data_IF_757298032441
#
_entry.id   IF_757298032441
#
_cell.length_a   1.000
_cell.length_b   1.000
_cell.length_c   1.000
_cell.angle_alpha   90.00
_cell.angle_beta   90.00
_cell.angle_gamma   90.00
#
_symmetry.space_group_name_H-M   'P 1'
#
loop_
_entity.id
_entity.type
_entity.pdbx_description
1 polymer ?
#
# COMPACT_ATOMS: atom_id res chain seq x y z
N UNK A 1 5.94 0.07 1.74
CA UNK A 1 7.27 0.14 1.56
C UNK A 1 8.73 0.37 2.55
N UNK A 2 8.43 0.48 4.14
CA UNK A 2 9.73 -0.23 4.26
C UNK A 2 10.49 -1.55 4.21
N UNK A 3 9.53 -2.17 4.13
CA UNK A 3 10.30 -3.92 3.80
C UNK A 3 11.27 -3.70 2.45
N UNK A 4 10.82 -2.85 1.47
CA UNK A 4 11.25 -3.06 0.09
C UNK A 4 12.82 -2.11 0.30
N UNK A 5 12.64 -0.47 0.88
CA UNK A 5 14.05 0.04 1.36
C UNK A 5 14.29 -0.71 2.15
N UNK A 6 14.37 -1.60 3.17
CA UNK A 6 15.62 -2.26 4.12
C UNK A 6 15.88 -3.06 2.79
N UNK A 7 15.36 -3.82 2.25
CA UNK A 7 15.56 -4.75 1.08
C UNK A 7 16.57 -4.32 0.40
N UNK A 8 16.76 -3.15 -0.22
CA UNK A 8 16.80 -2.71 -1.30
C UNK A 8 18.66 -2.12 -0.79
N UNK A 9 18.53 -1.57 0.30
CA UNK A 9 19.75 -1.34 1.20
C UNK A 9 20.70 -2.41 1.70
N UNK A 10 19.90 -3.42 2.62
CA UNK A 10 20.87 -4.62 2.41
C UNK A 10 21.33 -5.89 1.12
N UNK A 11 20.12 -5.82 0.24
CA UNK A 11 20.79 -6.19 -1.06
C UNK A 11 21.22 -6.07 -2.22
N UNK A 12 20.81 -4.38 -2.27
CA UNK A 12 21.26 -4.06 -3.36
C UNK A 12 22.80 -2.59 -3.16
N UNK A 13 22.45 -1.83 -2.45
CA UNK A 13 23.26 -1.33 -1.87
C UNK A 13 24.50 -1.40 -1.12
N UNK A 14 24.50 -2.51 -0.67
CA UNK A 14 25.35 -3.38 0.59
C UNK A 14 26.53 -3.54 -0.72
N UNK A 15 26.46 -4.10 -1.67
CA UNK A 15 27.09 -4.75 -2.98
C UNK A 15 27.73 -3.80 -4.13
N UNK A 16 27.15 -3.09 -4.44
CA UNK A 16 27.02 -2.20 -5.61
C UNK A 16 28.17 -1.24 -5.33
N UNK A 17 28.60 -0.48 -6.30
CA UNK A 17 30.01 0.56 -5.88
C UNK A 17 28.73 1.34 -6.55
N UNK A 18 27.97 2.52 -5.79
CA UNK A 18 27.85 4.07 -5.49
C UNK A 18 28.17 4.86 -6.83
N UNK A 19 29.75 4.50 -7.15
CA UNK A 19 30.31 5.93 -8.57
C UNK A 19 30.13 4.94 -9.44
N UNK A 20 29.36 3.74 -9.56
CA UNK A 20 29.65 2.96 -10.92
C UNK A 20 28.16 3.68 -11.96
N UNK A 21 28.96 4.22 -13.05
CA UNK A 21 28.39 5.29 -14.26
C UNK A 21 26.85 4.24 -14.22
N UNK A 22 26.91 3.13 -14.46
CA UNK A 22 25.52 2.39 -14.73
C UNK A 22 24.70 1.80 -13.35
N UNK A 23 24.73 2.39 -12.29
CA UNK A 23 24.50 2.34 -11.11
C UNK A 23 22.98 2.54 -11.23
N UNK A 24 22.32 3.15 -12.07
CA UNK A 24 21.00 3.21 -12.76
C UNK A 24 20.77 2.24 -12.95
N UNK A 25 21.29 1.74 -14.29
CA UNK A 25 20.42 0.64 -15.19
C UNK A 25 20.53 -1.03 -14.26
N UNK A 26 21.52 -1.17 -13.43
CA UNK A 26 21.78 -2.26 -12.04
C UNK A 26 20.53 -1.91 -11.16
N UNK A 27 20.03 -0.85 -10.45
CA UNK A 27 18.74 -0.43 -10.03
C UNK A 27 17.77 -1.36 -10.94
N UNK A 28 17.59 -0.92 -11.97
CA UNK A 28 15.94 -0.95 -12.75
C UNK A 28 16.04 -2.83 -12.90
N UNK A 29 17.69 -3.62 -13.37
CA UNK A 29 17.72 -4.78 -13.45
C UNK A 29 17.21 -5.46 -11.99
N UNK A 30 18.02 -4.80 -11.17
CA UNK A 30 17.51 -5.52 -9.84
C UNK A 30 16.02 -5.75 -9.53
N UNK A 31 15.67 -4.66 -9.69
CA UNK A 31 14.16 -4.10 -9.60
C UNK A 31 13.07 -5.16 -10.29
N UNK A 32 13.59 -5.05 -11.26
CA UNK A 32 12.88 -5.98 -12.11
C UNK A 32 12.63 -7.38 -11.71
N UNK A 33 13.91 -7.75 -11.62
CA UNK A 33 14.47 -9.20 -11.16
C UNK A 33 13.42 -9.46 -9.80
N UNK A 34 13.20 -8.45 -8.85
CA UNK A 34 12.88 -8.45 -7.68
C UNK A 34 11.58 -8.47 -7.84
N UNK A 35 10.62 -7.73 -8.62
CA UNK A 35 9.20 -7.92 -8.65
C UNK A 35 8.73 -9.15 -9.73
N UNK A 36 9.50 -9.09 -11.06
CA UNK A 36 9.30 -10.19 -11.39
C UNK A 36 9.03 -11.36 -11.18
N UNK A 37 10.32 -11.99 -10.90
CA UNK A 37 10.94 -13.41 -11.39
C UNK A 37 11.49 -13.88 -9.76
N UNK A 38 10.74 -12.99 -8.59
CA UNK A 38 11.89 -13.32 -6.93
C UNK A 38 10.18 -13.33 -6.35
N UNK A 39 9.82 -14.94 -6.10
CA UNK A 39 8.69 -15.22 -5.01
C UNK A 39 8.87 -14.84 -4.12
N UNK A 40 7.70 -14.53 -3.67
CA UNK A 40 7.92 -13.73 -1.84
C UNK A 40 6.51 -14.84 -1.16
N UNK A 41 7.24 -15.17 0.37
CA UNK A 41 6.53 -15.80 1.11
C UNK A 41 5.37 -14.76 1.82
N UNK A 42 5.29 -14.05 1.79
CA UNK A 42 4.64 -13.20 2.14
C UNK A 42 3.32 -12.67 1.05
N UNK A 43 3.68 -12.95 -0.10
CA UNK A 43 2.39 -13.25 -1.17
C UNK A 43 2.37 -15.00 -1.65
N UNK A 44 2.29 -15.80 -0.68
CA UNK A 44 2.09 -17.56 -0.81
C UNK A 44 3.07 -17.60 -1.98
N UNK A 45 4.40 -17.14 -1.87
CA UNK A 45 5.26 -17.43 -3.00
C UNK A 45 5.19 -16.99 -5.03
N UNK A 46 4.17 -15.89 -4.64
CA UNK A 46 4.01 -15.12 -5.97
C UNK A 46 5.06 -14.19 -5.85
N UNK A 47 5.57 -13.60 -7.19
CA UNK A 47 6.22 -12.52 -7.86
C UNK A 47 5.14 -10.93 -7.20
N UNK A 48 5.99 -10.11 -7.18
CA UNK A 48 4.98 -8.71 -6.89
C UNK A 48 4.32 -8.39 -8.13
N UNK A 49 4.84 -9.00 -9.13
CA UNK A 49 4.60 -8.17 -10.59
C UNK A 49 2.82 -9.34 -10.67
N UNK A 50 3.26 -10.93 -10.20
CA UNK A 50 1.81 -12.28 -10.29
C UNK A 50 0.90 -11.32 -9.39
N UNK A 51 1.03 -10.63 -8.22
CA UNK A 51 0.19 -10.39 -7.44
C UNK A 51 -0.41 -9.05 -7.70
N UNK A 52 -0.15 -7.78 -8.51
CA UNK A 52 -0.61 -6.79 -9.40
C UNK A 52 -1.40 -7.32 -10.25
N UNK A 53 -1.15 -8.49 -11.02
CA UNK A 53 -1.78 -8.76 -12.16
C UNK A 53 -3.21 -9.20 -11.56
N UNK A 54 -3.42 -9.97 -10.55
CA UNK A 54 -4.34 -11.18 -9.94
C UNK A 54 -5.35 -9.22 -9.10
N UNK A 55 -5.00 -8.25 -8.54
CA UNK A 55 -5.77 -7.62 -8.05
C UNK A 55 -6.38 -6.86 -9.31
N UNK A 56 -5.71 -6.46 -10.20
CA UNK A 56 -5.93 -5.64 -11.34
C UNK A 56 -7.52 -5.88 -12.02
N UNK A 57 -7.85 -6.98 -11.32
CA UNK A 57 -9.21 -7.75 -12.35
C UNK A 57 -10.24 -7.24 -11.16
N UNK A 58 -10.10 -6.80 -10.04
CA UNK A 58 -11.08 -6.44 -8.94
C UNK A 58 -10.53 -4.98 -8.23
N UNK A 59 -9.70 -4.43 -8.98
CA UNK A 59 -9.42 -3.08 -8.20
C UNK A 59 -9.86 -2.22 -9.04
N UNK A 60 -10.79 -1.21 -8.51
CA UNK A 60 -12.07 -0.43 -9.70
C UNK A 60 -10.75 0.76 -10.20
N UNK A 61 -10.99 1.48 -11.20
CA UNK A 61 -10.78 2.84 -11.72
C UNK A 61 -11.12 3.47 -10.34
N UNK A 62 -10.38 4.92 -10.76
CA UNK A 62 -10.87 6.19 -9.91
C UNK A 62 -12.19 6.58 -10.38
N UNK A 63 -12.75 6.37 -11.50
CA UNK A 63 -14.19 6.83 -12.28
C UNK A 63 -15.18 6.44 -11.25
N UNK A 64 -14.94 5.03 -11.16
CA UNK A 64 -15.70 3.92 -10.63
C UNK A 64 -15.67 4.01 -8.97
N UNK A 65 -14.77 4.38 -8.19
CA UNK A 65 -15.06 4.73 -6.89
C UNK A 65 -15.54 5.90 -6.82
N UNK A 66 -15.09 7.05 -7.91
CA UNK A 66 -15.84 8.61 -7.67
C UNK A 66 -17.80 8.56 -7.93
N UNK A 67 -17.83 7.20 -8.06
CA UNK A 67 -19.81 7.21 -8.56
C UNK A 67 -20.13 6.48 -7.59
N UNK A 68 -19.26 5.15 -6.88
CA UNK A 68 -19.78 4.64 -5.64
C UNK A 68 -19.65 5.43 -4.07
N UNK A 69 -18.92 6.61 -4.01
CA UNK A 69 -18.12 7.20 -3.34
C UNK A 69 -19.88 8.41 -2.91
N UNK A 70 -20.35 7.74 -1.67
CA UNK A 70 -21.22 8.63 -1.03
C UNK A 70 -20.67 9.64 0.51
N UNK A 71 -20.79 10.46 0.17
CA UNK A 71 -20.09 11.71 1.37
C UNK A 71 -21.09 11.71 2.54
N UNK A 72 -22.14 11.28 2.35
CA UNK A 72 -23.04 11.11 3.87
C UNK A 72 -22.75 9.89 4.45
N UNK A 73 -22.25 9.51 3.81
CA UNK A 73 -22.23 7.90 4.48
C UNK A 73 -20.38 7.73 5.31
N UNK A 74 -19.38 9.12 5.04
CA UNK A 74 -18.63 8.86 5.05
C UNK A 74 -18.25 8.97 7.12
N UNK A 75 -17.07 8.06 7.03
CA UNK A 75 -16.80 8.25 8.27
C UNK A 75 -15.71 9.49 8.60
N UNK A 76 -16.45 10.80 9.36
CA UNK A 76 -14.83 11.37 9.21
C UNK A 76 -14.43 11.16 10.79
N UNK A 77 -13.26 10.90 11.17
CA UNK A 77 -12.57 10.54 12.26
C UNK A 77 -11.40 11.34 13.13
N UNK A 78 -11.87 12.33 13.64
CA UNK A 78 -10.69 13.86 14.68
C UNK A 78 -9.87 12.70 15.04
N UNK A 79 -8.70 13.40 14.07
CA UNK A 79 -7.60 13.06 14.59
C UNK A 79 -7.17 12.81 16.42
N UNK A 80 -7.36 13.61 17.26
CA UNK A 80 -7.48 14.25 18.29
C UNK A 80 -8.50 12.69 19.03
N UNK A 81 -7.62 10.84 19.77
CA UNK A 81 -8.56 10.29 20.32
C UNK A 81 -9.92 10.53 20.94
N UNK A 82 -9.22 11.71 22.00
CA UNK A 82 -10.68 12.17 22.77
C UNK A 82 -11.65 12.50 22.11
N UNK A 83 -11.30 13.76 21.30
CA UNK A 83 -12.69 14.14 20.69
C UNK A 83 -13.64 13.17 20.06
N UNK A 84 -12.48 12.74 19.53
CA UNK A 84 -13.26 11.46 18.26
C UNK A 84 -14.20 10.51 19.32
N UNK A 85 -13.42 9.91 20.71
CA UNK A 85 -14.16 9.13 20.97
C UNK A 85 -15.54 9.53 22.36
N UNK A 86 -15.48 10.84 21.92
CA UNK A 86 -16.77 11.60 22.60
C UNK A 86 -17.84 11.79 21.47
N UNK A 87 -16.96 12.39 20.36
CA UNK A 87 -17.90 12.36 18.86
C UNK A 87 -18.65 10.85 19.01
N UNK A 88 -18.25 10.09 18.84
CA UNK A 88 -18.69 8.67 18.81
C UNK A 88 -19.86 7.97 19.75
N UNK A 89 -19.31 7.98 20.93
CA UNK A 89 -20.56 8.66 22.02
C UNK A 89 -21.58 9.26 22.04
N UNK A 90 -21.67 10.74 21.66
CA UNK A 90 -22.45 11.43 20.93
C UNK A 90 -23.51 10.85 20.23
N UNK A 91 -22.94 10.51 18.88
CA UNK A 91 -23.70 9.82 17.72
C UNK A 91 -24.59 8.59 18.19
N UNK A 92 -23.44 7.10 18.89
CA UNK A 92 -24.31 6.51 19.54
C UNK A 92 -25.52 6.62 20.41
N UNK A 93 -25.33 7.53 21.14
CA UNK A 93 -26.18 7.95 22.17
C UNK A 93 -27.88 8.58 20.72
N UNK A 94 -27.41 9.34 20.11
CA UNK A 94 -28.45 9.82 19.52
C UNK A 94 -29.16 9.45 18.39
N UNK A 95 -28.26 8.29 17.68
CA UNK A 95 -28.33 7.46 16.66
C UNK A 95 -28.22 5.70 17.13
N UNK A 96 -29.06 5.15 17.95
CA UNK A 96 -28.24 3.77 18.26
C UNK A 96 -28.15 2.45 17.29
N UNK A 97 -28.73 3.25 15.71
CA UNK A 97 -28.45 2.09 14.53
C UNK A 97 -27.39 2.60 13.91
N UNK A 98 -26.82 3.98 14.29
CA UNK A 98 -26.03 4.05 12.91
C UNK A 98 -24.36 3.54 12.97
N UNK A 99 -24.14 2.17 13.33
CA UNK A 99 -22.95 1.87 13.52
C UNK A 99 -23.21 0.60 12.65
#
# INVERSE_FOLDING_TARGET
VERVQKTSLQEFYAIEDLQNPNLSENLEQWQFHYNWYRPHSSLNGKTPMERVCELSTITPFWEEIGAMYDERVERIQEQNYMSNLALRKLIKRTNPEAL
#
